data_IF_018842415352
#
_entry.id   IF_018842415352
#
_cell.length_a   1.000
_cell.length_b   1.000
_cell.length_c   1.000
_cell.angle_alpha   90.00
_cell.angle_beta   90.00
_cell.angle_gamma   90.00
#
_symmetry.space_group_name_H-M   'P 1'
#
loop_
_entity.id
_entity.type
_entity.pdbx_description
1 polymer ?
#
# COMPACT_ATOMS: atom_id res chain seq x y z
N UNK A 1 26.80 15.84 -1.98
CA UNK A 1 26.83 15.60 -1.04
C UNK A 1 27.81 15.70 -0.04
N UNK A 2 27.86 16.46 1.09
CA UNK A 2 28.94 16.44 2.25
C UNK A 2 28.99 14.71 2.54
N UNK A 3 30.30 14.19 2.52
CA UNK A 3 30.28 12.96 2.97
C UNK A 3 30.71 13.46 4.52
N UNK A 4 29.57 12.23 5.17
CA UNK A 4 29.40 12.00 6.46
C UNK A 4 30.54 11.79 7.50
N UNK A 5 30.89 12.31 8.39
CA UNK A 5 31.87 12.13 8.84
C UNK A 5 31.39 10.13 10.25
N UNK A 6 31.90 9.23 9.14
CA UNK A 6 31.78 7.74 9.84
C UNK A 6 32.34 7.60 11.30
N UNK A 7 33.28 7.96 11.47
CA UNK A 7 33.98 8.10 13.25
C UNK A 7 33.26 8.83 14.21
N UNK A 8 32.58 10.06 14.04
CA UNK A 8 31.45 10.92 14.43
C UNK A 8 30.20 10.20 15.16
N UNK A 9 29.46 9.73 13.87
CA UNK A 9 28.65 9.02 13.96
C UNK A 9 28.57 7.82 14.77
N UNK A 10 29.58 7.03 14.98
CA UNK A 10 30.17 5.78 15.80
C UNK A 10 30.31 6.26 17.16
N UNK A 11 31.00 7.53 17.85
CA UNK A 11 31.01 8.03 18.96
C UNK A 11 30.00 8.24 19.24
N UNK A 12 28.84 8.87 18.70
CA UNK A 12 27.37 9.38 19.17
C UNK A 12 27.08 7.93 19.68
N UNK A 13 27.04 6.81 18.85
CA UNK A 13 26.14 5.70 19.16
C UNK A 13 26.75 4.90 20.71
N UNK A 14 28.01 5.05 20.73
CA UNK A 14 29.06 4.52 21.72
C UNK A 14 28.62 5.64 22.73
N UNK A 15 28.62 6.75 22.51
CA UNK A 15 27.92 7.71 23.76
C UNK A 15 27.08 7.72 24.45
N UNK A 16 25.40 7.25 23.35
CA UNK A 16 24.35 6.42 23.86
C UNK A 16 23.89 5.46 24.46
N UNK A 17 24.67 4.52 24.06
CA UNK A 17 24.75 3.07 24.51
C UNK A 17 25.22 3.27 25.70
N UNK A 18 26.08 4.27 26.30
CA UNK A 18 26.67 4.66 28.04
C UNK A 18 25.93 4.89 29.18
N UNK A 19 25.76 4.00 30.12
CA UNK A 19 24.38 4.26 31.22
C UNK A 19 24.67 5.69 31.43
N UNK A 20 23.63 6.15 31.25
CA UNK A 20 23.13 7.14 32.15
C UNK A 20 24.26 8.15 33.20
N UNK A 21 24.36 7.36 34.17
CA UNK A 21 25.67 7.50 35.60
C UNK A 21 27.11 7.91 34.83
N UNK A 22 27.08 7.54 34.07
CA UNK A 22 28.64 7.37 33.55
C UNK A 22 28.96 8.27 32.31
N UNK A 23 27.51 8.87 31.76
CA UNK A 23 28.18 9.92 30.74
C UNK A 23 28.86 11.20 30.78
N UNK A 24 29.79 11.16 30.22
CA UNK A 24 30.56 12.59 29.84
C UNK A 24 29.84 13.62 29.20
N UNK A 25 28.77 14.32 30.04
CA UNK A 25 27.98 15.52 29.14
C UNK A 25 29.14 16.23 28.06
N UNK A 26 30.02 16.79 28.69
CA UNK A 26 31.00 17.95 28.14
C UNK A 26 31.39 17.22 26.39
N UNK A 27 31.57 15.67 26.50
CA UNK A 27 31.84 14.78 25.42
C UNK A 27 30.80 15.13 24.19
N UNK A 28 29.50 14.58 25.26
CA UNK A 28 28.50 14.66 24.10
C UNK A 28 28.17 16.37 23.71
N UNK A 29 28.36 17.25 24.42
CA UNK A 29 28.16 18.93 24.19
C UNK A 29 29.13 18.98 22.35
N UNK A 30 30.59 18.37 22.76
CA UNK A 30 31.40 18.55 21.75
C UNK A 30 30.94 17.87 20.55
N UNK A 31 30.38 16.96 20.43
CA UNK A 31 29.59 16.19 19.31
C UNK A 31 28.84 16.67 18.63
N UNK A 32 27.87 17.05 19.37
CA UNK A 32 27.35 18.32 19.50
C UNK A 32 27.67 20.18 18.75
N UNK A 33 28.74 20.46 18.92
CA UNK A 33 29.58 21.47 18.18
C UNK A 33 29.76 21.08 16.73
N UNK A 34 30.16 19.47 17.05
CA UNK A 34 30.71 19.25 15.95
C UNK A 34 29.12 19.33 14.33
N UNK A 35 28.47 18.89 15.12
CA UNK A 35 26.92 18.53 14.07
C UNK A 35 26.29 19.73 13.83
N UNK A 36 26.75 21.10 14.76
CA UNK A 36 25.53 22.37 14.64
C UNK A 36 26.15 23.44 14.50
N UNK A 37 27.73 23.24 14.49
CA UNK A 37 28.68 24.53 14.65
C UNK A 37 28.16 25.44 15.48
N UNK A 38 27.29 25.15 16.73
CA UNK A 38 26.15 26.42 17.41
C UNK A 38 27.60 26.12 18.54
N UNK A 39 28.24 27.06 18.48
CA UNK A 39 29.57 27.95 19.75
C UNK A 39 28.63 28.25 21.08
N UNK A 40 27.51 29.03 20.78
CA UNK A 40 27.13 29.75 21.70
C UNK A 40 25.92 28.49 22.76
N UNK A 41 25.30 27.67 22.17
CA UNK A 41 24.85 26.44 22.50
C UNK A 41 25.59 25.43 23.41
N UNK A 42 26.71 24.93 22.92
CA UNK A 42 27.58 24.47 23.29
C UNK A 42 28.71 24.83 24.12
N UNK A 43 28.72 26.41 24.54
CA UNK A 43 29.46 26.60 25.45
C UNK A 43 28.13 26.90 26.70
N UNK A 44 27.11 26.85 27.04
CA UNK A 44 25.89 27.17 27.52
C UNK A 44 25.85 25.02 28.06
N UNK A 45 25.91 24.62 27.81
CA UNK A 45 25.47 23.54 28.40
C UNK A 45 27.34 22.51 28.58
N UNK A 46 28.33 23.37 28.13
CA UNK A 46 29.82 22.85 28.73
C UNK A 46 29.63 23.68 30.46
N UNK A 47 29.02 25.08 30.83
CA UNK A 47 29.00 25.84 31.91
C UNK A 47 28.02 24.63 32.68
N UNK A 48 26.98 23.90 32.57
CA UNK A 48 25.94 23.75 33.11
C UNK A 48 25.58 21.90 32.81
N UNK A 49 26.71 21.34 32.80
CA UNK A 49 26.24 19.87 32.11
C UNK A 49 24.99 19.07 32.30
N UNK A 50 24.86 19.17 33.90
CA UNK A 50 24.10 17.91 34.36
C UNK A 50 22.89 18.76 34.27
N UNK A 51 22.74 20.44 33.87
CA UNK A 51 21.37 20.90 33.64
C UNK A 51 21.08 19.85 32.41
N UNK A 52 21.93 20.35 31.40
CA UNK A 52 21.45 20.05 30.10
C UNK A 52 21.64 18.98 29.46
N UNK A 53 21.91 17.59 30.66
CA UNK A 53 21.85 16.02 30.12
C UNK A 53 20.89 15.65 29.02
N UNK A 54 19.70 15.91 29.24
CA UNK A 54 18.39 15.47 28.84
C UNK A 54 18.28 16.16 27.30
N UNK A 55 18.81 17.17 27.40
CA UNK A 55 18.36 18.06 26.24
C UNK A 55 19.51 17.32 25.15
N UNK A 56 20.90 17.53 25.50
CA UNK A 56 22.42 16.96 24.89
C UNK A 56 21.82 15.32 24.28
N UNK A 57 21.55 14.52 25.06
CA UNK A 57 21.14 13.38 25.08
C UNK A 57 19.77 13.21 23.72
N UNK A 58 18.51 14.55 23.82
CA UNK A 58 17.80 14.46 23.14
C UNK A 58 18.38 14.95 21.31
N UNK A 59 19.05 15.66 21.54
CA UNK A 59 19.73 16.36 20.10
C UNK A 59 20.86 15.35 19.34
N UNK A 60 21.49 14.66 20.34
CA UNK A 60 22.10 13.81 20.04
C UNK A 60 21.42 11.84 18.96
N UNK A 61 20.60 11.80 19.71
CA UNK A 61 19.32 10.72 18.99
C UNK A 61 19.37 11.75 18.09
N UNK A 62 18.38 12.48 17.90
CA UNK A 62 17.72 13.22 16.55
C UNK A 62 18.61 13.32 15.70
N UNK A 63 19.84 14.08 15.86
CA UNK A 63 21.03 14.28 14.65
C UNK A 63 21.72 12.59 14.15
N UNK A 64 21.80 11.47 15.20
CA UNK A 64 22.02 10.01 14.83
C UNK A 64 21.06 9.24 14.26
N UNK A 65 19.72 9.88 14.32
CA UNK A 65 18.58 8.78 13.18
C UNK A 65 18.80 9.24 11.79
N UNK A 66 19.51 10.78 11.66
CA UNK A 66 19.43 11.10 10.33
C UNK A 66 21.10 10.95 9.65
N UNK A 67 22.19 10.44 10.32
CA UNK A 67 23.35 10.44 10.07
C UNK A 67 23.20 9.19 9.60
N UNK A 68 22.22 7.94 10.17
CA UNK A 68 22.26 6.76 9.83
C UNK A 68 21.71 6.51 8.73
N UNK A 69 20.87 7.20 8.04
CA UNK A 69 20.71 7.38 6.81
C UNK A 69 21.47 8.06 5.80
N UNK A 70 22.58 7.75 6.24
CA UNK A 70 23.94 8.98 5.26
C UNK A 70 23.00 10.33 5.37
N UNK A 71 22.83 10.82 5.74
CA UNK A 71 22.24 12.30 5.40
C UNK A 71 22.66 13.73 6.63
N UNK A 72 22.97 14.67 5.80
CA UNK A 72 22.96 16.21 6.79
C UNK A 72 22.02 16.53 7.08
N UNK A 73 21.91 17.83 7.81
CA UNK A 73 20.62 18.54 8.24
C UNK A 73 20.31 19.66 7.01
N UNK A 74 21.44 19.59 6.60
CA UNK A 74 21.24 20.58 4.85
C UNK A 74 20.47 19.80 4.09
N UNK A 75 20.76 18.19 4.00
CA UNK A 75 20.39 17.35 3.02
C UNK A 75 18.58 17.01 3.32
N UNK A 76 18.99 17.27 4.90
CA UNK A 76 17.12 17.11 5.41
C UNK A 76 16.47 18.43 5.21
N UNK A 77 16.54 19.63 5.05
CA UNK A 77 16.12 21.00 4.48
C UNK A 77 15.95 20.23 2.80
N UNK A 78 16.94 19.99 2.28
CA UNK A 78 16.52 19.82 0.62
C UNK A 78 15.06 18.86 0.43
N UNK A 79 15.38 17.68 1.07
CA UNK A 79 14.66 16.84 1.18
C UNK A 79 13.18 17.21 1.98
N UNK A 80 13.32 18.27 2.43
CA UNK A 80 11.67 18.97 2.79
C UNK A 80 11.16 19.73 1.81
N UNK A 81 11.84 20.37 1.12
CA UNK A 81 11.48 21.02 0.42
C UNK A 81 10.91 20.16 -0.98
N UNK A 82 11.48 19.16 -1.54
CA UNK A 82 11.31 18.18 -2.14
C UNK A 82 10.47 17.65 -1.92
N UNK A 83 9.97 16.94 -0.56
CA UNK A 83 8.88 16.09 -0.81
C UNK A 83 7.75 16.80 0.09
N UNK A 84 7.36 17.92 0.44
CA UNK A 84 6.44 18.60 0.60
C UNK A 84 6.09 19.09 -0.45
N UNK A 85 6.92 19.26 -1.84
CA UNK A 85 6.30 20.26 -3.06
C UNK A 85 5.50 18.86 -3.63
N UNK A 86 6.40 17.89 -3.81
CA UNK A 86 6.14 16.30 -4.29
C UNK A 86 4.38 15.70 -4.06
N UNK A 87 4.61 15.82 -2.60
CA UNK A 87 3.16 15.52 -2.03
C UNK A 87 1.96 16.53 -1.87
N UNK A 88 2.43 18.31 -2.33
CA UNK A 88 1.11 18.59 -2.70
C UNK A 88 0.71 18.74 -4.06
N UNK A 89 1.32 18.14 -4.66
CA UNK A 89 0.91 17.54 -6.16
C UNK A 89 0.02 16.08 -5.81
N UNK A 90 0.66 15.40 -5.11
CA UNK A 90 -0.79 13.88 -4.74
C UNK A 90 -1.65 14.60 -4.30
N UNK A 91 -1.72 15.55 -3.30
CA UNK A 91 -2.87 16.13 -2.23
C UNK A 91 -3.69 16.57 -3.54
N UNK A 92 -3.80 17.58 -3.87
CA UNK A 92 -4.28 18.62 -5.01
C UNK A 92 -4.64 17.66 -6.36
N UNK A 93 -4.21 16.96 -6.44
CA UNK A 93 -4.60 15.61 -7.77
C UNK A 93 -4.96 14.96 -7.44
N UNK A 94 -5.36 14.26 -6.46
CA UNK A 94 -6.26 12.92 -5.96
C UNK A 94 -7.47 13.60 -6.15
N UNK A 95 -8.45 13.01 -6.65
CA UNK A 95 -9.94 13.03 -6.51
C UNK A 95 -10.18 13.28 -5.25
N UNK A 96 -11.35 14.43 -5.21
CA UNK A 96 -11.92 14.64 -3.52
C UNK A 96 -12.29 12.98 -3.42
N UNK A 97 -12.36 12.23 -2.50
CA UNK A 97 -12.60 10.92 -1.79
C UNK A 97 -13.82 11.47 -1.15
N UNK A 98 -14.76 11.62 -1.89
CA UNK A 98 -16.07 11.99 -1.17
C UNK A 98 -16.63 10.62 0.52
N UNK A 99 -15.98 11.44 1.21
CA UNK A 99 -16.18 10.28 2.87
C UNK A 99 -17.53 10.58 3.37
N UNK A 100 -18.58 10.86 3.17
CA UNK A 100 -19.79 10.93 3.04
C UNK A 100 -20.63 9.70 2.98
N UNK A 101 -20.46 8.65 3.91
CA UNK A 101 -20.93 7.25 3.69
C UNK A 101 -22.82 7.42 4.05
N UNK A 102 -23.24 8.41 3.44
CA UNK A 102 -24.40 8.87 3.29
C UNK A 102 -25.45 8.80 2.39
N UNK A 103 -24.75 8.71 1.37
CA UNK A 103 -25.38 8.74 -0.09
C UNK A 103 -25.00 7.16 -0.70
N UNK A 104 -26.24 6.16 -1.30
CA UNK A 104 -25.60 5.06 -1.60
C UNK A 104 -25.72 4.93 -3.43
N UNK A 105 -25.89 5.98 -4.05
CA UNK A 105 -25.61 6.00 -5.40
C UNK A 105 -23.95 6.07 -5.51
N UNK A 106 -23.22 5.04 -5.74
CA UNK A 106 -22.17 4.88 -5.86
C UNK A 106 -21.69 4.98 -7.45
N UNK A 107 -21.47 6.12 -7.45
CA UNK A 107 -21.04 7.24 -8.35
C UNK A 107 -19.40 6.72 -8.95
N UNK A 108 -19.54 5.96 -9.82
CA UNK A 108 -17.82 5.01 -10.31
C UNK A 108 -16.71 6.07 -10.27
N UNK A 109 -15.86 5.72 -9.06
CA UNK A 109 -14.72 6.11 -8.25
C UNK A 109 -14.11 6.31 -9.43
N UNK A 110 -13.74 8.07 -10.36
CA UNK A 110 -13.07 8.32 -10.97
C UNK A 110 -11.87 7.94 -10.87
N UNK A 111 -10.55 6.71 -11.37
CA UNK A 111 -9.17 6.34 -11.12
C UNK A 111 -9.81 4.88 -11.31
N UNK A 112 -10.40 4.31 -11.12
CA UNK A 112 -10.63 2.38 -11.64
C UNK A 112 -10.61 2.27 -13.03
N UNK A 113 -9.51 1.15 -13.09
CA UNK A 113 -9.54 0.70 -14.87
C UNK A 113 -10.95 0.53 -14.65
N UNK A 114 -11.36 -0.04 -16.12
CA UNK A 114 -12.70 -0.77 -16.85
C UNK A 114 -12.12 -2.41 -16.22
N UNK A 115 -11.23 -2.78 -16.74
CA UNK A 115 -10.97 -4.46 -16.48
C UNK A 115 -10.59 -4.76 -14.94
N UNK A 116 -10.51 -3.84 -14.15
CA UNK A 116 -9.99 -3.86 -12.54
C UNK A 116 -10.58 -5.35 -12.58
N UNK A 117 -12.34 -5.41 -12.38
CA UNK A 117 -12.60 -6.78 -11.55
C UNK A 117 -11.64 -7.77 -12.39
N UNK A 118 -11.22 -8.19 -13.79
CA UNK A 118 -10.85 -9.56 -14.86
C UNK A 118 -9.15 -8.87 -14.08
N UNK A 119 -8.62 -8.13 -13.05
CA UNK A 119 -7.11 -8.00 -12.96
C UNK A 119 -6.96 -9.66 -11.78
N UNK A 120 -5.34 -9.80 -11.84
CA UNK A 120 -5.27 -10.50 -10.86
C UNK A 120 -4.92 -9.58 -9.37
N UNK A 121 -5.20 -10.92 -8.60
CA UNK A 121 -5.72 -10.13 -7.02
C UNK A 121 -4.69 -9.06 -6.77
N UNK A 122 -3.32 -9.66 -6.74
CA UNK A 122 -1.95 -9.00 -6.19
C UNK A 122 -2.23 -7.37 -6.76
N UNK A 123 -2.68 -7.45 -8.61
CA UNK A 123 -2.59 -5.97 -8.87
C UNK A 123 -4.02 -4.77 -8.38
N UNK A 124 -4.67 -5.76 -8.26
CA UNK A 124 -6.15 -4.80 -7.68
C UNK A 124 -6.04 -4.47 -6.34
N UNK A 125 -5.29 -5.36 -5.51
CA UNK A 125 -4.48 -4.82 -4.40
C UNK A 125 -4.17 -3.90 -4.18
N UNK A 126 -2.75 -3.37 -5.31
CA UNK A 126 -2.47 -2.24 -5.29
C UNK A 126 -3.05 -0.65 -5.13
N UNK A 127 -4.25 -0.89 -6.35
CA UNK A 127 -5.28 0.02 -6.31
C UNK A 127 -6.07 -0.05 -4.69
N UNK A 128 -6.57 -1.23 -4.01
CA UNK A 128 -7.67 -0.96 -2.80
C UNK A 128 -6.44 -0.30 -2.03
N UNK A 129 -5.44 -1.31 -1.56
CA UNK A 129 -4.45 -0.54 -0.53
C UNK A 129 -3.95 0.81 -0.44
N UNK A 130 -4.00 1.31 -1.47
CA UNK A 130 -3.22 3.10 -1.75
C UNK A 130 -4.95 3.75 -1.30
N UNK A 131 -6.15 3.73 -0.99
CA UNK A 131 -6.71 4.41 -0.53
C UNK A 131 -6.34 4.68 0.83
N UNK A 132 -5.98 3.37 1.84
CA UNK A 132 -5.28 3.70 2.95
C UNK A 132 -3.95 4.75 3.08
N UNK A 133 -3.31 4.24 1.91
CA UNK A 133 -1.82 4.78 1.92
C UNK A 133 -2.24 6.68 1.75
N UNK A 134 -3.27 6.96 0.85
CA UNK A 134 -3.47 8.44 0.69
C UNK A 134 -4.14 8.93 1.66
N UNK A 135 -4.87 8.29 2.66
CA UNK A 135 -5.57 8.55 3.71
C UNK A 135 -4.40 9.15 4.67
N UNK A 136 -3.45 8.27 4.94
CA UNK A 136 -2.21 8.43 5.75
C UNK A 136 -1.38 9.78 5.24
N UNK A 137 -1.26 9.72 3.65
CA UNK A 137 -0.30 10.45 3.08
C UNK A 137 -1.16 12.22 3.78
N UNK A 138 -2.35 12.17 3.38
CA UNK A 138 -2.63 13.85 3.60
C UNK A 138 -2.85 14.09 5.07
N UNK A 139 -2.99 12.90 5.99
CA UNK A 139 -2.64 13.25 7.47
C UNK A 139 -1.56 13.44 7.66
N UNK A 140 -0.16 13.14 7.60
CA UNK A 140 1.21 13.75 8.01
C UNK A 140 1.58 14.79 7.01
N UNK A 141 1.03 15.15 6.18
CA UNK A 141 1.14 16.31 5.47
C UNK A 141 1.00 17.46 5.67
N UNK A 142 -0.92 17.10 6.45
CA UNK A 142 -1.30 18.69 7.16
C UNK A 142 -0.85 18.62 8.53
N UNK A 143 -0.05 17.64 8.89
CA UNK A 143 0.16 17.41 10.83
C UNK A 143 1.90 18.78 10.07
N UNK A 144 2.73 17.82 9.09
CA UNK A 144 3.91 18.60 8.90
C UNK A 144 3.86 19.73 8.31
N UNK A 145 2.97 20.54 7.63
CA UNK A 145 2.19 22.20 7.52
C UNK A 145 2.13 22.55 9.03
N UNK A 146 1.29 21.95 9.75
CA UNK A 146 1.07 22.96 11.52
C UNK A 146 2.84 22.61 12.32
N UNK A 147 3.69 21.84 11.75
CA UNK A 147 4.75 22.09 12.10
C UNK A 147 6.12 23.09 11.65
N UNK A 148 5.45 23.97 10.80
CA UNK A 148 6.43 25.11 10.09
C UNK A 148 7.32 25.65 10.43
N UNK A 149 7.20 25.66 12.16
CA UNK A 149 7.92 26.38 12.94
C UNK A 149 8.79 25.53 13.50
N UNK A 150 8.62 24.37 13.26
CA UNK A 150 9.57 23.58 13.87
C UNK A 150 11.13 23.34 12.87
N UNK A 151 12.20 23.09 13.58
CA UNK A 151 13.49 22.77 12.23
C UNK A 151 12.99 21.42 11.59
N UNK A 152 13.70 21.82 9.84
CA UNK A 152 13.45 20.67 9.32
C UNK A 152 14.38 19.07 10.19
N UNK A 153 14.78 19.06 10.94
CA UNK A 153 16.03 18.16 11.55
C UNK A 153 14.58 17.46 12.85
N UNK A 154 14.17 18.39 13.19
CA UNK A 154 12.68 18.17 14.45
C UNK A 154 11.46 17.35 13.30
N UNK A 155 11.35 17.95 12.49
CA UNK A 155 10.31 17.33 11.43
C UNK A 155 10.72 15.86 10.38
N UNK A 156 12.04 15.57 10.48
CA UNK A 156 12.34 14.36 9.83
C UNK A 156 12.01 13.06 9.77
N UNK A 157 11.73 12.45 11.21
CA UNK A 157 11.02 11.59 11.20
C UNK A 157 9.78 11.16 10.20
N UNK A 158 8.56 12.58 10.53
CA UNK A 158 7.25 11.84 9.59
C UNK A 158 8.09 12.60 8.04
N UNK A 159 8.72 13.34 7.78
CA UNK A 159 9.14 13.60 6.22
C UNK A 159 9.74 12.34 6.11
N UNK A 160 10.34 11.35 6.40
CA UNK A 160 10.92 10.13 5.81
C UNK A 160 9.64 9.18 5.68
N UNK A 161 8.66 9.27 6.51
CA UNK A 161 7.46 8.28 6.58
C UNK A 161 6.94 8.98 4.71
N UNK A 162 6.49 10.08 5.28
CA UNK A 162 6.06 10.82 3.87
C UNK A 162 6.23 10.48 2.97
N UNK A 163 7.68 10.71 2.33
CA UNK A 163 8.55 10.46 1.26
C UNK A 163 8.36 8.58 0.75
N UNK A 164 8.30 8.13 1.83
CA UNK A 164 7.77 6.42 1.44
C UNK A 164 6.99 5.92 1.21
N UNK A 165 5.92 6.69 2.44
CA UNK A 165 4.18 6.39 1.46
C UNK A 165 3.59 6.98 0.48
N UNK A 166 4.77 8.39 -0.13
CA UNK A 166 4.31 9.15 -1.50
C UNK A 166 4.78 8.45 -2.50
N UNK A 167 6.11 8.02 -2.31
CA UNK A 167 6.45 7.01 -3.39
C UNK A 167 6.00 5.35 -3.53
N UNK A 168 5.50 4.72 -2.29
CA UNK A 168 4.78 3.72 -2.43
C UNK A 168 3.82 3.86 -3.25
N UNK A 169 2.73 5.04 -3.20
CA UNK A 169 1.72 5.13 -3.41
C UNK A 169 1.29 5.72 -4.94
N UNK A 170 2.29 6.39 -5.50
CA UNK A 170 2.88 6.62 -6.59
C UNK A 170 2.86 5.11 -7.40
N UNK A 171 4.36 4.62 -6.83
CA UNK A 171 4.80 3.34 -7.19
C UNK A 171 3.62 2.28 -7.46
N UNK A 172 2.76 2.01 -6.48
CA UNK A 172 1.54 1.38 -6.72
C UNK A 172 0.81 1.45 -7.95
N UNK A 173 -0.03 2.69 -8.26
CA UNK A 173 -0.50 3.50 -9.12
C UNK A 173 -0.14 3.14 -10.61
N UNK A 174 1.84 3.46 -10.42
CA UNK A 174 2.38 3.30 -11.95
C UNK A 174 1.91 1.39 -11.77
N UNK A 175 2.87 0.72 -11.14
CA UNK A 175 2.05 -0.72 -11.58
C UNK A 175 1.25 -1.11 -11.83
N UNK A 176 -0.35 -0.43 -11.36
CA UNK A 176 -1.55 -1.04 -11.67
C UNK A 176 -1.84 -0.39 -12.92
N UNK A 177 -1.57 0.94 -13.44
CA UNK A 177 -1.85 0.82 -14.93
C UNK A 177 -0.62 0.45 -15.81
N UNK A 178 0.41 0.14 -15.61
CA UNK A 178 1.25 -0.66 -16.19
C UNK A 178 0.80 -2.19 -16.78
N UNK A 179 -0.25 -2.39 -15.76
CA UNK A 179 -0.05 -3.61 -15.80
C UNK A 179 -0.81 -4.28 -17.14
N UNK A 180 0.52 -5.31 -18.09
CA UNK A 180 -1.15 -5.54 -19.21
C UNK A 180 -0.83 -7.52 -19.02
N UNK A 181 -2.11 -7.63 -19.09
CA UNK A 181 -1.79 -9.00 -18.98
C UNK A 181 -1.05 -10.12 -19.95
N UNK A 182 -0.11 -10.79 -18.98
CA UNK A 182 0.68 -11.07 -20.54
C UNK A 182 0.15 -11.92 -21.38
N UNK A 183 0.05 -11.61 -23.05
CA UNK A 183 -0.57 -12.61 -24.09
C UNK A 183 -0.37 -13.60 -23.12
N UNK A 184 -1.89 -14.11 -23.49
CA UNK A 184 -1.88 -16.01 -23.52
C UNK A 184 -0.62 -16.71 -24.07
N UNK A 185 0.32 -17.43 -23.89
CA UNK A 185 1.06 -18.13 -24.68
C UNK A 185 0.62 -18.56 -25.91
N UNK A 186 0.81 -17.82 -27.27
CA UNK A 186 0.41 -18.06 -28.88
C UNK A 186 1.52 -19.11 -29.07
N UNK A 187 0.61 -20.44 -28.86
CA UNK A 187 1.69 -21.24 -28.97
C UNK A 187 2.95 -21.21 -30.24
N UNK A 188 4.03 -20.71 -29.67
CA UNK A 188 5.13 -20.60 -31.43
C UNK A 188 5.09 -22.37 -31.81
N UNK A 189 4.83 -21.94 -32.68
CA UNK A 189 4.75 -22.81 -33.41
C UNK A 189 6.70 -23.76 -33.99
N UNK A 190 6.98 -23.75 -32.56
CA UNK A 190 8.61 -24.80 -32.75
C UNK A 190 8.10 -26.49 -33.14
N UNK A 191 8.87 -26.63 -34.39
CA UNK A 191 8.47 -27.69 -34.74
C UNK A 191 9.46 -29.18 -34.06
N UNK A 192 9.07 -30.21 -33.74
CA UNK A 192 9.12 -31.09 -33.68
C UNK A 192 9.00 -31.50 -32.00
N UNK A 193 9.10 -32.82 -31.74
CA UNK A 193 7.80 -33.83 -31.89
C UNK A 193 7.09 -34.42 -30.45
N UNK A 194 6.00 -34.73 -30.87
CA UNK A 194 5.30 -35.84 -29.52
C UNK A 194 5.34 -35.48 -28.25
N UNK A 195 4.00 -34.63 -27.60
CA UNK A 195 3.85 -35.28 -26.36
C UNK A 195 2.64 -34.78 -25.97
N UNK A 196 1.93 -35.99 -25.87
CA UNK A 196 0.06 -35.52 -24.86
C UNK A 196 0.38 -35.06 -23.77
N UNK A 197 -0.15 -34.00 -23.57
CA UNK A 197 -0.62 -33.71 -22.15
C UNK A 197 -2.26 -33.16 -21.65
N UNK A 198 -2.62 -33.77 -20.97
CA UNK A 198 -4.34 -34.30 -20.79
C UNK A 198 -5.03 -33.17 -20.85
N UNK A 199 -6.07 -32.97 -22.49
CA UNK A 199 -6.96 -32.23 -22.15
C UNK A 199 -8.27 -31.63 -20.89
N UNK A 200 -7.59 -33.01 -19.97
CA UNK A 200 -8.90 -32.72 -18.85
C UNK A 200 -8.44 -31.23 -17.60
N UNK A 201 -7.16 -30.83 -17.41
CA UNK A 201 -7.36 -30.13 -16.59
C UNK A 201 -8.41 -28.46 -17.22
N UNK A 202 -8.12 -28.45 -18.12
CA UNK A 202 -9.22 -26.98 -18.67
C UNK A 202 -10.72 -27.36 -18.57
N UNK A 203 -10.97 -28.25 -18.88
CA UNK A 203 -12.59 -28.80 -18.54
C UNK A 203 -12.91 -29.05 -17.09
N UNK A 204 -11.70 -29.08 -16.43
CA UNK A 204 -11.69 -29.30 -14.85
C UNK A 204 -12.02 -28.23 -14.26
N UNK A 205 -11.64 -27.20 -14.77
CA UNK A 205 -11.26 -25.31 -14.12
C UNK A 205 -12.66 -25.11 -14.81
N UNK A 206 -13.01 -24.82 -15.84
CA UNK A 206 -14.74 -24.68 -16.43
C UNK A 206 -15.69 -25.20 -15.51
N UNK A 207 -15.67 -26.32 -15.87
CA UNK A 207 -16.58 -27.36 -14.57
C UNK A 207 -16.28 -26.85 -13.16
N UNK A 208 -15.59 -26.48 -12.50
CA UNK A 208 -16.00 -25.84 -11.28
C UNK A 208 -15.77 -24.21 -11.19
N UNK A 209 -15.78 -23.43 -11.67
CA UNK A 209 -15.96 -22.26 -11.76
C UNK A 209 -17.48 -22.37 -12.33
N UNK A 210 -17.90 -22.88 -13.09
CA UNK A 210 -19.53 -23.39 -12.95
C UNK A 210 -20.42 -23.86 -11.87
N UNK A 211 -19.96 -24.15 -11.09
CA UNK A 211 -20.04 -25.14 -9.80
C UNK A 211 -20.42 -24.09 -8.73
N UNK A 212 -19.82 -23.38 -8.84
CA UNK A 212 -19.43 -22.19 -7.76
C UNK A 212 -20.45 -20.86 -8.47
N UNK A 213 -20.54 -20.66 -9.59
CA UNK A 213 -21.30 -20.06 -10.01
C UNK A 213 -22.81 -20.32 -9.86
N UNK A 214 -23.15 -21.49 -9.93
CA UNK A 214 -24.46 -21.96 -9.54
C UNK A 214 -24.90 -22.25 -8.51
N UNK A 215 -23.93 -22.00 -6.96
CA UNK A 215 -24.00 -22.71 -5.84
C UNK A 215 -24.63 -20.51 -5.58
N UNK A 216 -23.62 -19.48 -5.76
CA UNK A 216 -23.74 -18.02 -5.51
C UNK A 216 -24.97 -18.09 -6.27
N UNK A 217 -25.46 -18.23 -7.08
CA UNK A 217 -26.88 -17.70 -7.68
C UNK A 217 -27.67 -18.34 -7.09
N UNK A 218 -27.79 -19.25 -6.57
CA UNK A 218 -28.83 -20.29 -5.82
C UNK A 218 -29.43 -19.43 -5.01
N UNK A 219 -28.35 -18.90 -3.81
CA UNK A 219 -28.63 -18.76 -3.01
C UNK A 219 -29.23 -17.00 -2.85
N UNK A 220 -28.63 -16.40 -4.17
CA UNK A 220 -29.31 -15.19 -4.66
C UNK A 220 -30.53 -15.23 -4.97
N UNK A 221 -31.17 -16.37 -5.41
CA UNK A 221 -32.11 -16.65 -5.86
C UNK A 221 -33.39 -16.40 -4.81
N UNK A 222 -33.29 -17.45 -3.61
CA UNK A 222 -33.89 -17.54 -2.70
C UNK A 222 -33.74 -16.19 -1.75
N UNK A 223 -32.98 -15.37 -2.08
CA UNK A 223 -32.85 -14.27 -0.90
C UNK A 223 -33.07 -12.71 -1.65
N UNK A 224 -33.22 -12.85 -2.92
CA UNK A 224 -33.61 -11.70 -3.49
C UNK A 224 -35.59 -11.67 -3.50
N UNK A 225 -35.50 -10.32 -3.21
CA UNK A 225 -37.28 -9.87 -2.63
C UNK A 225 -37.35 -9.39 -4.52
N UNK A 226 -36.92 -8.43 -5.24
CA UNK A 226 -37.31 -7.66 -6.33
C UNK A 226 -37.10 -9.27 -7.50
N UNK A 227 -38.41 -8.72 -8.42
CA UNK A 227 -38.62 -9.12 -9.61
C UNK A 227 -37.38 -9.47 -10.68
N UNK A 228 -36.49 -8.55 -10.84
CA UNK A 228 -35.85 -7.99 -12.07
C UNK A 228 -34.15 -8.94 -11.38
N UNK A 229 -33.89 -8.91 -10.00
CA UNK A 229 -32.64 -9.92 -9.65
C UNK A 229 -32.95 -11.27 -9.90
N UNK A 230 -34.07 -11.56 -9.23
CA UNK A 230 -34.70 -12.84 -9.67
C UNK A 230 -34.55 -14.02 -10.84
N UNK A 231 -35.04 -12.58 -12.38
CA UNK A 231 -34.67 -12.88 -13.35
C UNK A 231 -33.33 -13.09 -14.15
N UNK A 232 -32.56 -11.96 -12.86
CA UNK A 232 -31.01 -12.07 -13.52
C UNK A 232 -30.47 -13.43 -13.04
N UNK A 233 -30.71 -13.94 -11.91
CA UNK A 233 -30.35 -14.61 -10.99
C UNK A 233 -30.69 -16.43 -11.69
N UNK A 234 -31.70 -16.11 -11.96
CA UNK A 234 -32.43 -17.58 -13.15
C UNK A 234 -31.23 -17.79 -14.42
N UNK A 235 -31.42 -16.65 -14.81
CA UNK A 235 -30.67 -16.45 -15.83
C UNK A 235 -29.03 -17.01 -16.07
N UNK A 236 -28.64 -16.79 -15.00
CA UNK A 236 -27.01 -17.10 -14.67
C UNK A 236 -27.18 -18.46 -14.02
N UNK A 237 -28.05 -18.97 -13.31
CA UNK A 237 -28.17 -20.41 -13.05
C UNK A 237 -28.23 -21.49 -14.36
N UNK A 238 -29.20 -20.88 -14.71
CA UNK A 238 -29.31 -21.29 -16.58
C UNK A 238 -27.80 -21.97 -16.90
N UNK A 239 -27.14 -20.52 -17.47
CA UNK A 239 -25.85 -20.59 -17.83
C UNK A 239 -24.61 -21.60 -17.26
N UNK A 240 -25.20 -21.69 -15.63
CA UNK A 240 -24.02 -22.32 -15.28
C UNK A 240 -24.54 -23.82 -15.37
N UNK A 241 -25.93 -24.26 -15.65
CA UNK A 241 -26.23 -25.75 -15.64
C UNK A 241 -25.84 -26.17 -17.05
N UNK A 242 -25.97 -24.91 -18.18
CA UNK A 242 -25.42 -25.64 -19.78
C UNK A 242 -24.17 -25.69 -19.85
N UNK A 243 -23.09 -25.01 -18.85
CA UNK A 243 -21.94 -25.50 -19.08
C UNK A 243 -21.21 -26.61 -18.19
N UNK A 244 -22.32 -26.91 -17.20
CA UNK A 244 -21.99 -28.19 -16.37
C UNK A 244 -22.17 -29.47 -17.84
N UNK A 245 -23.53 -29.19 -18.30
CA UNK A 245 -23.71 -30.34 -19.33
C UNK A 245 -22.81 -30.61 -20.30
N UNK A 246 -22.44 -29.16 -20.83
CA UNK A 246 -21.62 -29.45 -21.73
C UNK A 246 -20.37 -30.21 -21.65
N UNK A 247 -19.86 -29.89 -20.75
CA UNK A 247 -18.61 -30.46 -20.08
C UNK A 247 -18.78 -32.00 -19.44
N UNK A 248 -20.01 -32.70 -19.56
CA UNK A 248 -20.11 -33.74 -19.42
C UNK A 248 -20.98 -34.25 -17.77
N UNK A 249 -20.88 -33.08 -16.82
CA UNK A 249 -21.09 -33.29 -15.60
C UNK A 249 -22.66 -33.47 -14.96
N UNK A 250 -22.50 -34.32 -14.16
CA UNK A 250 -23.66 -35.14 -13.95
C UNK A 250 -24.25 -34.29 -12.46
N UNK A 251 -25.79 -34.22 -12.07
CA UNK A 251 -26.27 -33.10 -11.05
C UNK A 251 -26.84 -34.18 -10.40
N UNK A 252 -27.13 -34.94 -8.90
CA UNK A 252 -27.83 -35.79 -7.84
C UNK A 252 -29.56 -35.28 -8.50
N UNK A 253 -30.15 -36.28 -8.61
CA UNK A 253 -31.80 -36.13 -8.15
C UNK A 253 -32.20 -34.69 -7.37
N UNK A 254 -31.85 -34.74 -6.15
CA UNK A 254 -31.90 -33.50 -5.38
C UNK A 254 -31.77 -32.44 -5.33
N UNK A 255 -30.37 -32.32 -6.63
CA UNK A 255 -30.09 -30.65 -7.35
C UNK A 255 -30.63 -30.56 -8.62
N UNK A 256 -31.47 -31.74 -8.83
CA UNK A 256 -32.65 -31.36 -10.26
C UNK A 256 -33.85 -31.13 -9.93
N UNK A 257 -34.40 -31.49 -8.72
CA UNK A 257 -35.35 -30.98 -8.05
C UNK A 257 -35.43 -29.56 -7.97
N UNK A 258 -34.38 -29.29 -7.21
CA UNK A 258 -34.51 -27.65 -6.95
C UNK A 258 -33.79 -26.81 -7.73
N UNK A 259 -33.31 -27.55 -8.88
CA UNK A 259 -33.72 -26.53 -10.38
C UNK A 259 -34.41 -26.31 -10.71
N UNK A 260 -35.69 -27.57 -10.86
CA UNK A 260 -36.97 -27.06 -11.68
C UNK A 260 -38.34 -26.37 -10.62
N UNK A 261 -37.71 -26.14 -9.40
CA UNK A 261 -38.30 -25.25 -8.44
C UNK A 261 -37.99 -23.71 -9.09
N UNK A 262 -36.62 -23.83 -9.41
CA UNK A 262 -36.19 -22.35 -9.90
C UNK A 262 -36.35 -22.14 -11.79
N UNK A 263 -37.81 -23.12 -12.21
CA UNK A 263 -38.13 -23.07 -13.16
C UNK A 263 -37.05 -23.18 -14.58
N UNK A 264 -36.06 -24.10 -14.53
CA UNK A 264 -34.94 -24.03 -15.07
C UNK A 264 -34.95 -25.90 -15.55
N UNK A 265 -34.89 -25.37 -17.33
CA UNK A 265 -34.97 -27.27 -17.88
C UNK A 265 -34.06 -27.67 -17.70
N UNK A 266 -33.84 -29.21 -17.34
CA UNK A 266 -33.39 -29.98 -17.45
C UNK A 266 -33.35 -31.00 -18.34
N UNK A 267 -33.62 -31.28 -19.32
CA UNK A 267 -33.82 -31.84 -20.13
C UNK A 267 -32.37 -32.70 -21.05
#
# INVERSE_FOLDING_TARGET
MAKIDRQLTKDIQDWLLTDNSKRDVAKGAEMLLALTRNRALTTSYLRNPHKFEAKVVYELKKHLKIRLHNMSVADVANLEQTVMLRVADTVETAPAISVNSEFPEATIARGRREDHESLPQHIRELWDSNKQTHQKIVLLFNELKGMSDMQPCDRYEKLSILDQLDRRYRDNLAAYDAYVAPPSPTPEIVSQPEAKAPINSEKEKQMNAARKTLSKYKKRCREAEDQSTKALAITKIQQAVDTIRLLGGDFSDSSVAELREFGISID
#
